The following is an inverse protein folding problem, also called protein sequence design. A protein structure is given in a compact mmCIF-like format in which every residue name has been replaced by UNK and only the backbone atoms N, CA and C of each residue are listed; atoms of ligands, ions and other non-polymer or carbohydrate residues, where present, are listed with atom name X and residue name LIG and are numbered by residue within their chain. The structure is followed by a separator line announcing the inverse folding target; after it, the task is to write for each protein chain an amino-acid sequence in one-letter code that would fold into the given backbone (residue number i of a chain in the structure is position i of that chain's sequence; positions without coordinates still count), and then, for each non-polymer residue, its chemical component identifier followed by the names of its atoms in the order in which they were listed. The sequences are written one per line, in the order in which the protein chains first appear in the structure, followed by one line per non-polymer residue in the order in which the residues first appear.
data_IF_304434597188
#
_entry.id   IF_304434597188
#
_cell.length_a   1.000
_cell.length_b   1.000
_cell.length_c   1.000
_cell.angle_alpha   90.00
_cell.angle_beta   90.00
_cell.angle_gamma   90.00
#
_symmetry.space_group_name_H-M   'P 1'
#
loop_
_entity.id
_entity.type
_entity.pdbx_description
1 polymer ?
#
# COMPACT_ATOMS: atom_id res chain seq x y z
N UNK A 1 28.95 -69.31 -8.26
CA UNK A 1 28.84 -70.02 -9.13
C UNK A 1 27.55 -68.83 -9.67
N UNK A 2 27.87 -69.24 -10.87
CA UNK A 2 26.75 -68.46 -12.33
C UNK A 2 26.04 -66.74 -11.41
N UNK A 3 26.08 -65.92 -12.14
CA UNK A 3 26.03 -65.03 -13.61
C UNK A 3 24.79 -65.06 -13.84
N UNK A 4 23.88 -63.53 -14.19
CA UNK A 4 23.67 -62.76 -15.42
C UNK A 4 22.38 -63.79 -15.79
N UNK A 5 21.13 -62.87 -15.82
CA UNK A 5 20.60 -62.38 -17.20
C UNK A 5 19.68 -60.76 -16.89
N UNK A 6 19.87 -59.91 -17.90
CA UNK A 6 19.08 -58.75 -17.83
C UNK A 6 17.32 -58.97 -18.73
N UNK A 7 16.73 -58.15 -18.52
CA UNK A 7 15.30 -58.08 -19.22
C UNK A 7 14.69 -57.00 -18.86
N UNK A 8 15.22 -55.69 -20.21
CA UNK A 8 14.51 -54.25 -20.21
C UNK A 8 12.97 -55.00 -20.74
N UNK A 9 11.99 -54.40 -20.62
CA UNK A 9 10.58 -53.81 -21.39
C UNK A 9 10.36 -52.46 -21.74
N UNK A 10 10.53 -52.52 -22.28
CA UNK A 10 10.15 -50.81 -22.47
C UNK A 10 8.21 -51.13 -23.30
N UNK A 11 7.38 -50.69 -22.50
CA UNK A 11 5.83 -50.60 -22.84
C UNK A 11 5.66 -49.74 -23.19
N UNK A 12 5.83 -48.96 -24.85
CA UNK A 12 5.56 -47.35 -25.02
C UNK A 12 3.84 -47.91 -25.06
N UNK A 13 2.82 -46.71 -23.71
CA UNK A 13 1.68 -46.38 -24.13
C UNK A 13 1.82 -44.79 -24.54
N UNK A 14 1.20 -45.21 -25.77
CA UNK A 14 0.77 -43.77 -26.77
C UNK A 14 -0.48 -43.38 -25.93
N UNK A 15 -0.54 -41.78 -25.43
CA UNK A 15 -1.66 -41.44 -25.00
C UNK A 15 -1.61 -39.70 -25.86
N UNK A 16 -2.95 -39.71 -26.29
CA UNK A 16 -2.84 -38.84 -27.35
C UNK A 16 -2.23 -37.36 -27.16
N UNK A 17 -1.94 -36.89 -28.10
CA UNK A 17 -1.46 -35.06 -28.27
C UNK A 17 -3.12 -34.57 -27.78
N UNK A 18 -2.96 -33.53 -26.96
CA UNK A 18 -3.93 -32.79 -26.73
C UNK A 18 -3.43 -31.76 -27.38
N UNK A 19 -4.40 -31.23 -28.55
CA UNK A 19 -4.40 -29.67 -29.37
C UNK A 19 -3.86 -29.06 -28.55
N UNK A 20 -2.74 -28.15 -29.27
CA UNK A 20 -2.64 -26.76 -29.04
C UNK A 20 -3.49 -25.86 -29.00
N UNK A 21 -4.81 -25.54 -28.14
CA UNK A 21 -5.05 -24.44 -28.42
C UNK A 21 -4.21 -23.29 -28.20
N UNK A 22 -3.83 -22.78 -29.89
CA UNK A 22 -3.34 -21.17 -30.13
C UNK A 22 -3.90 -20.29 -29.09
N UNK A 23 -3.28 -19.85 -28.51
CA UNK A 23 -3.47 -18.76 -27.24
C UNK A 23 -3.10 -17.80 -28.23
N UNK A 24 -4.15 -17.11 -28.25
CA UNK A 24 -4.02 -15.83 -28.82
C UNK A 24 -3.16 -14.61 -27.53
N UNK A 25 -2.69 -14.06 -28.15
CA UNK A 25 -2.06 -12.79 -27.58
C UNK A 25 -2.37 -12.47 -26.30
N UNK A 26 -2.65 -12.40 -25.12
CA UNK A 26 -3.70 -11.73 -24.39
C UNK A 26 -2.66 -10.93 -23.70
N UNK A 27 -2.67 -9.49 -23.90
CA UNK A 27 -2.68 -8.19 -23.61
C UNK A 27 -2.97 -8.14 -22.25
N UNK A 28 -1.93 -8.28 -21.12
CA UNK A 28 -2.02 -8.34 -19.46
C UNK A 28 -2.42 -7.19 -19.17
N UNK A 29 -3.56 -7.40 -18.84
CA UNK A 29 -4.58 -5.89 -18.39
C UNK A 29 -4.63 -6.40 -16.75
N UNK A 30 -4.99 -5.52 -15.85
CA UNK A 30 -5.33 -5.71 -14.33
C UNK A 30 -6.12 -6.75 -13.64
N UNK A 31 -6.10 -7.82 -14.41
CA UNK A 31 -7.51 -8.78 -14.43
C UNK A 31 -7.60 -9.44 -13.01
N UNK A 32 -6.38 -8.87 -11.62
CA UNK A 32 -7.31 -9.65 -10.53
C UNK A 32 -7.34 -8.38 -9.35
N UNK A 33 -7.52 -7.06 -9.39
CA UNK A 33 -8.00 -6.06 -8.99
C UNK A 33 -9.54 -6.11 -8.94
N UNK A 34 -10.60 -6.17 -8.02
CA UNK A 34 -12.04 -5.52 -8.29
C UNK A 34 -12.29 -4.55 -7.68
N UNK A 35 -12.56 -3.85 -8.24
CA UNK A 35 -13.42 -2.29 -7.07
C UNK A 35 -15.14 -2.13 -6.89
N UNK A 36 -15.42 -2.44 -5.68
CA UNK A 36 -16.72 -1.82 -5.60
C UNK A 36 -16.70 -0.61 -4.35
N UNK A 37 -17.77 -0.07 -5.09
CA UNK A 37 -18.33 0.90 -4.19
C UNK A 37 -20.00 0.72 -3.84
N UNK A 38 -19.85 0.84 -3.18
CA UNK A 38 -21.34 0.16 -2.20
C UNK A 38 -22.31 1.65 -2.04
N UNK A 39 -23.41 1.39 -2.20
CA UNK A 39 -24.35 2.88 -2.30
C UNK A 39 -24.41 2.65 -0.55
N UNK A 40 -24.49 3.95 0.14
CA UNK A 40 -24.74 4.13 1.38
C UNK A 40 -25.86 4.19 1.54
N UNK A 41 -26.53 3.70 3.14
CA UNK A 41 -27.66 3.53 3.24
C UNK A 41 -27.81 5.19 4.09
N UNK A 42 -26.97 5.65 4.54
CA UNK A 42 -27.01 6.71 5.56
C UNK A 42 -26.81 7.82 4.22
N UNK A 43 -27.64 8.63 4.66
CA UNK A 43 -27.81 10.01 3.21
C UNK A 43 -26.64 11.09 3.42
N UNK A 44 -25.76 11.38 4.48
CA UNK A 44 -24.83 12.18 4.88
C UNK A 44 -23.36 11.29 4.09
N UNK A 45 -23.05 9.66 3.70
CA UNK A 45 -22.28 9.55 3.16
C UNK A 45 -22.48 9.62 1.32
N UNK A 46 -23.87 10.01 0.76
CA UNK A 46 -23.78 10.12 -0.47
C UNK A 46 -23.00 10.76 -0.79
N UNK A 47 -22.22 11.56 -0.34
CA UNK A 47 -21.68 13.04 -1.12
C UNK A 47 -19.84 12.18 -1.33
N UNK A 48 -19.94 11.55 -0.20
CA UNK A 48 -18.56 10.82 -0.19
C UNK A 48 -18.24 9.51 -1.10
N UNK A 49 -19.43 8.92 -1.06
CA UNK A 49 -19.33 7.89 -2.58
C UNK A 49 -19.02 8.63 -3.56
N UNK A 50 -19.78 9.74 -4.54
CA UNK A 50 -19.78 10.15 -5.33
C UNK A 50 -18.44 10.71 -5.42
N UNK A 51 -18.03 11.71 -4.91
CA UNK A 51 -16.40 12.06 -4.57
C UNK A 51 -15.61 10.83 -4.72
N UNK A 52 -15.38 9.72 -4.11
CA UNK A 52 -13.93 8.94 -4.08
C UNK A 52 -14.75 8.26 -5.11
N UNK A 53 -15.69 7.72 -5.61
CA UNK A 53 -16.16 7.11 -6.96
C UNK A 53 -16.00 8.05 -8.38
N UNK A 54 -16.03 9.18 -7.92
CA UNK A 54 -15.35 10.47 -9.41
C UNK A 54 -14.05 10.82 -9.77
N UNK A 55 -13.52 10.37 -8.39
CA UNK A 55 -11.83 10.66 -7.78
C UNK A 55 -11.47 9.46 -8.53
N UNK A 56 -12.01 8.39 -8.40
CA UNK A 56 -11.12 6.92 -8.73
C UNK A 56 -10.31 6.21 -8.02
N UNK A 57 -10.95 6.87 -6.27
CA UNK A 57 -9.72 6.78 -5.48
C UNK A 57 -9.21 5.27 -5.03
N UNK A 58 -10.18 4.30 -5.20
CA UNK A 58 -9.93 3.23 -5.16
C UNK A 58 -9.08 1.59 -6.25
N UNK A 59 -9.21 2.83 -7.16
CA UNK A 59 -8.98 2.21 -8.42
C UNK A 59 -7.26 2.84 -8.88
N UNK A 60 -7.03 3.68 -8.06
CA UNK A 60 -5.76 4.10 -8.62
C UNK A 60 -4.67 3.44 -7.60
N UNK A 61 -4.88 3.27 -6.19
CA UNK A 61 -4.50 2.33 -5.06
C UNK A 61 -3.71 1.00 -5.65
N UNK A 62 -5.58 0.61 -6.25
CA UNK A 62 -5.77 -0.91 -6.77
C UNK A 62 -4.55 -1.33 -7.69
N UNK A 63 -4.74 0.17 -8.99
CA UNK A 63 -3.52 -0.02 -9.76
C UNK A 63 -1.95 -0.27 -9.39
N UNK A 64 -2.08 0.63 -8.41
CA UNK A 64 -0.61 0.36 -8.11
C UNK A 64 -0.28 -1.10 -7.31
N UNK A 65 -0.81 -1.91 -6.65
CA UNK A 65 -0.62 -2.82 -6.50
C UNK A 65 -1.41 -3.96 -7.61
N UNK A 66 -2.03 -3.73 -8.79
CA UNK A 66 -2.18 -4.52 -9.61
C UNK A 66 -1.05 -4.43 -10.37
N UNK A 67 0.16 -3.74 -10.69
CA UNK A 67 1.38 -3.97 -11.00
C UNK A 67 2.21 -5.71 -10.47
N UNK A 68 1.97 -5.83 -9.50
CA UNK A 68 1.99 -7.15 -8.78
C UNK A 68 1.26 -8.31 -9.54
N UNK A 69 1.79 -9.79 -9.78
CA UNK A 69 0.93 -11.04 -10.12
C UNK A 69 0.94 -11.61 -9.38
N UNK A 70 -0.61 -11.12 -8.33
CA UNK A 70 -1.49 -11.54 -7.42
C UNK A 70 -2.12 -12.86 -8.00
N UNK A 71 -1.68 -13.65 -7.26
CA UNK A 71 -2.37 -15.22 -7.25
C UNK A 71 -3.99 -15.75 -7.14
N UNK A 72 -4.28 -14.54 -6.71
CA UNK A 72 -6.21 -14.67 -6.43
C UNK A 72 -6.56 -13.17 -6.85
N UNK A 73 -7.64 -12.48 -7.15
CA UNK A 73 -8.35 -11.94 -6.72
C UNK A 73 -8.45 -11.03 -5.68
N UNK A 74 -8.26 -9.84 -5.43
CA UNK A 74 -8.24 -8.48 -4.54
C UNK A 74 -9.10 -7.64 -4.42
N UNK A 75 -9.75 -7.69 -3.94
CA UNK A 75 -11.14 -6.51 -3.97
C UNK A 75 -10.83 -5.07 -3.04
N UNK A 76 -10.76 -4.05 -3.27
CA UNK A 76 -11.54 -2.59 -2.75
C UNK A 76 -12.28 -2.64 -2.54
N UNK A 77 -13.48 -2.56 -1.51
CA UNK A 77 -14.35 -2.08 -1.31
C UNK A 77 -14.38 -0.64 -0.31
N UNK A 78 -15.72 0.70 -1.18
CA UNK A 78 -16.09 1.33 0.04
C UNK A 78 -17.52 0.83 0.82
N UNK A 79 -17.99 1.12 1.70
CA UNK A 79 -19.21 0.67 2.56
C UNK A 79 -19.06 1.45 3.72
N UNK A 80 -20.44 1.63 3.85
CA UNK A 80 -20.99 1.38 5.54
C UNK A 80 -20.42 0.30 6.43
N UNK A 81 -19.70 0.58 7.72
CA UNK A 81 -19.39 -0.10 8.36
C UNK A 81 -20.27 -0.45 9.78
N UNK A 82 -21.22 -0.09 10.03
CA UNK A 82 -22.17 -0.05 11.39
C UNK A 82 -21.45 0.72 12.33
N UNK A 83 -20.88 2.26 12.02
CA UNK A 83 -20.22 3.08 13.06
C UNK A 83 -18.60 2.84 13.33
N UNK A 84 -18.16 1.64 12.42
CA UNK A 84 -16.77 1.40 13.02
C UNK A 84 -15.74 2.59 11.79
N UNK A 85 -15.18 3.38 12.45
CA UNK A 85 -14.00 4.21 11.95
C UNK A 85 -13.03 3.01 11.46
N UNK A 86 -13.15 2.69 10.72
CA UNK A 86 -12.01 1.47 10.20
C UNK A 86 -11.28 1.57 8.57
N UNK A 87 -10.54 0.64 8.56
CA UNK A 87 -10.51 -0.04 7.26
C UNK A 87 -9.25 -1.27 7.37
N UNK A 88 -9.55 -2.29 6.73
CA UNK A 88 -8.63 -3.35 6.88
C UNK A 88 -8.80 -4.13 5.79
N UNK A 89 -7.61 -5.27 5.74
CA UNK A 89 -7.75 -6.46 5.03
C UNK A 89 -8.24 -7.41 5.55
N UNK A 90 -8.90 -8.51 5.07
CA UNK A 90 -9.86 -9.68 5.27
C UNK A 90 -9.17 -10.67 4.51
N UNK A 91 -8.16 -11.59 5.06
CA UNK A 91 -7.85 -12.61 3.73
C UNK A 91 -8.34 -13.29 3.79
N UNK A 92 -9.83 -13.95 4.61
CA UNK A 92 -11.03 -14.83 4.02
C UNK A 92 -11.76 -14.84 2.59
N UNK A 93 -11.80 -13.49 2.56
CA UNK A 93 -12.31 -12.28 1.67
C UNK A 93 -11.49 -12.17 0.16
N UNK A 94 -10.10 -11.69 0.84
CA UNK A 94 -9.21 -11.60 -0.37
C UNK A 94 -9.97 -9.48 -0.22
N UNK A 95 -10.27 -9.11 1.10
CA UNK A 95 -10.84 -7.41 0.52
C UNK A 95 -9.86 -6.82 1.37
N UNK A 96 -9.79 -5.52 0.81
CA UNK A 96 -9.66 -4.32 1.72
C UNK A 96 -10.89 -3.54 1.50
N UNK A 97 -11.22 -3.14 2.31
CA UNK A 97 -12.44 -2.79 3.43
C UNK A 97 -12.39 -1.06 3.59
N UNK A 98 -12.28 -0.07 2.75
CA UNK A 98 -12.64 1.18 3.49
C UNK A 98 -13.97 1.85 3.78
N UNK A 99 -13.93 2.08 5.38
CA UNK A 99 -15.77 2.62 5.62
C UNK A 99 -15.88 4.31 5.41
N UNK A 100 -17.15 4.34 4.86
CA UNK A 100 -17.38 6.10 5.00
C UNK A 100 -17.32 6.20 6.62
N UNK A 101 -17.05 5.74 7.33
CA UNK A 101 -17.14 6.48 8.77
C UNK A 101 -15.62 7.13 8.98
N UNK A 102 -14.82 6.27 8.86
CA UNK A 102 -13.33 6.75 8.58
C UNK A 102 -12.50 7.79 7.69
N UNK A 103 -13.40 7.71 6.49
CA UNK A 103 -13.50 9.10 5.48
C UNK A 103 -14.52 10.77 6.10
N UNK A 104 -15.31 10.40 6.70
CA UNK A 104 -15.60 11.08 7.10
C UNK A 104 -15.17 11.68 8.89
N UNK A 105 -14.77 10.73 8.78
CA UNK A 105 -13.97 11.30 10.52
C UNK A 105 -12.61 12.28 9.79
N UNK A 106 -11.79 11.89 8.78
CA UNK A 106 -11.44 12.48 8.43
C UNK A 106 -11.66 13.94 7.78
N UNK A 107 -12.66 14.06 7.10
CA UNK A 107 -13.57 15.18 6.79
C UNK A 107 -13.62 16.31 8.00
N UNK A 108 -14.37 16.04 9.06
CA UNK A 108 -13.96 16.63 10.46
C UNK A 108 -12.86 17.02 10.78
N UNK A 109 -12.03 15.88 11.32
CA UNK A 109 -10.36 16.61 11.59
C UNK A 109 -9.65 17.39 10.24
N UNK A 110 -10.09 17.20 9.32
CA UNK A 110 -9.18 17.82 8.30
C UNK A 110 -9.39 19.84 8.67
N UNK A 111 -8.19 20.62 8.42
CA UNK A 111 -8.40 21.90 8.80
C UNK A 111 -9.47 22.19 7.77
N UNK A 112 -9.81 23.84 7.67
CA UNK A 112 -11.00 24.12 7.23
C UNK A 112 -10.39 24.78 5.64
N UNK A 113 -8.92 24.87 5.59
CA UNK A 113 -8.28 25.18 4.56
C UNK A 113 -6.93 25.02 4.38
N UNK A 114 -6.54 25.35 5.94
CA UNK A 114 -4.53 25.02 6.38
C UNK A 114 -5.04 24.59 7.27
N UNK A 115 -3.94 23.98 8.26
CA UNK A 115 -3.10 23.61 9.16
C UNK A 115 -2.14 24.93 9.86
N UNK A 116 -1.97 24.85 10.93
CA UNK A 116 -0.86 26.01 11.43
C UNK A 116 0.82 25.64 10.98
N UNK A 117 0.56 23.99 10.45
CA UNK A 117 1.56 23.32 10.07
C UNK A 117 2.16 23.14 8.54
N UNK A 118 0.99 24.14 7.50
CA UNK A 118 1.17 24.80 6.37
C UNK A 118 0.20 23.35 5.70
N UNK A 119 -0.77 22.67 6.12
CA UNK A 119 -1.11 20.95 5.49
C UNK A 119 -2.49 21.79 4.89
N UNK A 120 -3.05 21.60 3.75
CA UNK A 120 -3.79 22.06 3.44
C UNK A 120 -4.68 21.05 3.72
N UNK A 121 -6.33 21.08 3.48
CA UNK A 121 -7.52 20.37 3.32
C UNK A 121 -7.15 19.07 2.25
N UNK A 122 -6.89 19.39 1.46
CA UNK A 122 -7.02 18.88 -0.05
C UNK A 122 -5.68 17.35 0.59
N UNK A 123 -4.41 17.86 1.32
CA UNK A 123 -3.77 16.62 1.78
C UNK A 123 -3.60 16.21 2.84
N UNK A 124 -4.32 16.96 4.27
CA UNK A 124 -5.28 16.45 5.23
C UNK A 124 -6.13 15.18 5.07
N UNK A 125 -7.12 15.05 3.75
CA UNK A 125 -7.72 14.19 2.91
C UNK A 125 -7.41 12.87 2.43
N UNK A 126 -6.36 13.36 1.34
CA UNK A 126 -5.64 12.67 0.25
C UNK A 126 -4.32 11.59 0.92
N UNK A 127 -3.89 12.39 1.68
CA UNK A 127 -2.58 11.72 2.24
C UNK A 127 -3.41 10.76 3.15
N UNK A 128 -3.70 10.46 4.31
CA UNK A 128 -4.22 9.12 5.63
C UNK A 128 -5.15 8.69 4.47
N UNK A 129 -6.07 9.09 3.23
CA UNK A 129 -6.49 7.93 3.07
C UNK A 129 -5.81 7.28 1.94
N UNK A 130 -4.84 7.25 1.33
CA UNK A 130 -3.43 6.92 0.37
C UNK A 130 -2.76 6.11 1.39
N UNK A 131 -2.52 6.40 2.15
CA UNK A 131 -1.60 6.31 3.34
C UNK A 131 -2.56 4.28 4.17
N UNK A 132 -3.71 4.57 4.40
CA UNK A 132 -4.49 3.47 4.79
C UNK A 132 -4.56 3.01 3.84
N UNK A 133 -5.25 3.26 2.96
CA UNK A 133 -5.61 2.08 1.70
C UNK A 133 -4.26 1.08 1.21
N UNK A 134 -2.98 2.31 1.16
CA UNK A 134 -1.51 1.21 0.78
C UNK A 134 -0.62 0.53 2.38
N UNK A 135 -1.35 1.07 3.57
CA UNK A 135 -0.93 0.11 4.48
C UNK A 135 -1.66 -1.10 4.21
N UNK A 136 -3.20 -1.48 3.94
CA UNK A 136 -4.30 -3.06 4.62
C UNK A 136 -4.03 -3.59 2.90
N UNK A 137 -2.86 -2.53 1.84
CA UNK A 137 -2.60 -2.85 0.53
C UNK A 137 -1.11 -4.23 1.00
N UNK A 138 -0.47 -3.55 1.97
CA UNK A 138 0.88 -4.33 2.66
C UNK A 138 0.32 -5.56 3.16
N UNK A 139 -0.28 -5.69 4.01
CA UNK A 139 -1.29 -7.16 4.39
C UNK A 139 -1.81 -7.65 3.19
N UNK A 140 -2.20 -7.41 2.38
CA UNK A 140 -2.66 -8.16 0.98
C UNK A 140 -1.74 -8.80 0.44
N UNK A 141 -0.40 -7.94 0.28
CA UNK A 141 0.65 -8.03 -0.26
C UNK A 141 1.44 -9.49 0.38
N UNK A 142 1.36 -8.98 1.44
CA UNK A 142 2.01 -10.26 2.30
C UNK A 142 0.86 -11.96 2.49
N UNK A 143 0.22 -11.58 2.62
CA UNK A 143 -0.82 -13.03 2.37
C UNK A 143 -0.48 -13.73 1.37
N UNK A 144 -1.31 -12.92 -0.02
CA UNK A 144 -1.09 -13.49 -1.13
C UNK A 144 -0.19 -13.51 -1.84
N UNK A 145 1.16 -13.36 -1.61
CA UNK A 145 2.70 -12.98 -1.96
C UNK A 145 3.59 -14.33 -1.15
N UNK A 146 2.66 -14.88 -0.23
CA UNK A 146 3.63 -15.62 1.23
C UNK A 146 4.82 -14.64 1.45
N UNK A 147 4.95 -13.38 1.62
CA UNK A 147 5.91 -12.44 2.19
C UNK A 147 6.11 -12.87 3.20
N UNK A 148 7.64 -13.57 3.47
CA UNK A 148 8.20 -13.56 5.22
C UNK A 148 7.96 -11.77 5.82
N UNK A 149 7.74 -11.61 6.99
CA UNK A 149 7.80 -10.98 7.70
C UNK A 149 8.65 -11.13 9.27
N UNK A 150 9.35 -10.29 9.19
CA UNK A 150 10.87 -10.10 10.58
C UNK A 150 9.84 -9.02 11.07
N UNK A 151 9.88 -8.70 12.55
CA UNK A 151 9.12 -7.57 13.06
C UNK A 151 7.83 -7.28 13.41
N UNK A 152 7.63 -6.26 13.50
CA UNK A 152 6.20 -5.89 13.60
C UNK A 152 5.45 -6.00 12.13
N UNK A 153 4.34 -6.92 11.90
CA UNK A 153 3.55 -6.79 10.65
C UNK A 153 3.47 -5.40 10.16
N UNK A 154 2.40 -4.62 11.57
CA UNK A 154 2.27 -3.20 10.94
C UNK A 154 3.33 -2.14 10.37
N UNK A 155 4.50 -2.47 11.39
CA UNK A 155 5.14 -1.30 10.85
C UNK A 155 6.08 -1.86 9.24
N UNK A 156 6.14 -3.23 9.14
CA UNK A 156 6.07 -3.39 7.52
C UNK A 156 5.24 -3.37 6.72
N UNK A 157 3.90 -2.79 6.84
CA UNK A 157 2.66 -2.84 6.21
C UNK A 157 2.83 -1.53 5.79
N UNK A 158 3.59 -0.47 7.05
CA UNK A 158 3.69 0.97 6.78
C UNK A 158 4.70 1.07 5.77
N UNK A 159 6.00 0.57 6.09
CA UNK A 159 7.30 0.58 5.56
C UNK A 159 6.82 0.48 3.47
N UNK A 160 6.28 -0.95 3.55
CA UNK A 160 5.26 -1.33 2.27
C UNK A 160 4.86 0.36 1.84
N UNK A 161 3.86 0.56 2.66
CA UNK A 161 2.69 2.03 1.97
C UNK A 161 4.04 3.12 2.00
N UNK A 162 4.67 3.43 2.84
CA UNK A 162 5.36 4.58 2.07
C UNK A 162 6.55 4.35 1.33
N UNK A 163 7.01 3.26 0.84
CA UNK A 163 7.75 2.77 -0.16
C UNK A 163 7.00 3.20 -1.80
N UNK A 164 5.89 2.58 -1.58
CA UNK A 164 4.91 2.46 -3.03
C UNK A 164 4.65 4.00 -2.92
N UNK A 165 3.97 4.57 -1.87
CA UNK A 165 3.77 5.42 -2.36
C UNK A 165 4.83 7.09 -2.63
N UNK A 166 6.09 6.83 -2.60
CA UNK A 166 7.11 7.57 -2.59
C UNK A 166 7.50 7.38 -3.81
N UNK A 167 7.36 6.32 -4.64
CA UNK A 167 7.35 6.00 -6.09
C UNK A 167 6.64 7.11 -7.07
N UNK A 168 5.53 7.96 -6.51
CA UNK A 168 4.83 8.70 -7.53
C UNK A 168 5.16 9.94 -7.67
N UNK A 169 4.29 10.45 -8.29
CA UNK A 169 5.10 12.04 -9.01
C UNK A 169 5.35 12.99 -7.26
N UNK A 170 6.45 13.63 -7.68
CA UNK A 170 7.38 14.41 -6.53
C UNK A 170 6.02 14.99 -5.84
N UNK A 171 4.85 15.79 -6.30
CA UNK A 171 4.15 16.70 -5.67
C UNK A 171 2.83 16.01 -5.23
N UNK A 172 2.80 14.21 -5.66
CA UNK A 172 2.14 13.53 -5.11
C UNK A 172 2.41 12.85 -4.05
N UNK A 173 3.46 12.58 -3.93
CA UNK A 173 4.08 12.18 -2.99
C UNK A 173 4.79 12.69 -1.60
N UNK A 174 4.47 14.03 -1.91
CA UNK A 174 4.89 15.61 -1.08
C UNK A 174 3.44 15.68 -0.39
N UNK A 175 1.90 15.28 -1.34
CA UNK A 175 0.82 15.52 -0.75
C UNK A 175 0.57 14.48 0.35
N UNK A 176 0.80 13.48 0.06
CA UNK A 176 0.55 11.83 0.76
C UNK A 176 1.60 12.20 2.00
N UNK A 177 2.44 12.51 2.11
CA UNK A 177 3.11 12.49 2.91
C UNK A 177 2.90 14.25 4.04
N UNK A 178 2.79 15.12 3.78
CA UNK A 178 2.12 16.25 4.31
C UNK A 178 0.88 15.68 5.12
N UNK A 179 0.10 15.15 4.42
CA UNK A 179 -1.73 14.68 4.64
C UNK A 179 -1.59 13.46 6.10
N UNK A 180 -0.47 12.45 5.99
CA UNK A 180 -0.28 11.39 6.42
C UNK A 180 0.39 11.54 7.74
N UNK A 181 1.35 12.58 7.74
CA UNK A 181 1.92 13.41 8.87
C UNK A 181 1.25 14.06 9.48
N UNK A 182 -0.15 15.05 9.04
CA UNK A 182 -0.90 15.57 9.45
C UNK A 182 -1.97 14.92 9.95
N UNK A 183 -2.04 13.60 10.10
CA UNK A 183 -3.22 12.51 10.42
C UNK A 183 -2.80 11.78 11.97
N UNK A 184 -1.12 11.50 11.54
CA UNK A 184 -0.80 10.88 12.80
C UNK A 184 -0.42 11.74 13.87
N UNK A 185 -0.20 13.13 13.56
CA UNK A 185 0.37 14.06 14.77
C UNK A 185 -1.14 14.68 15.19
N UNK A 186 -1.94 14.01 14.36
CA UNK A 186 -3.49 14.79 15.26
C UNK A 186 -3.58 13.43 15.99
N UNK A 187 -3.80 12.30 15.79
CA UNK A 187 -4.09 11.11 16.68
C UNK A 187 -3.09 11.06 17.87
N UNK A 188 -1.97 12.15 17.83
CA UNK A 188 -1.18 11.72 18.79
C UNK A 188 -1.18 12.61 20.34
N UNK A 189 -1.81 13.89 19.31
CA UNK A 189 -2.18 14.72 20.62
C UNK A 189 -3.10 14.00 21.74
N UNK A 190 -3.75 13.23 21.48
CA UNK A 190 -5.18 13.08 22.57
C UNK A 190 -4.82 11.36 22.50
N UNK A 191 -3.80 10.41 22.25
CA UNK A 191 -3.56 9.38 22.34
C UNK A 191 -2.76 8.52 23.55
N UNK A 192 -3.78 7.58 23.99
CA UNK A 192 -3.07 7.34 25.62
C UNK A 192 -1.22 6.86 25.75
N UNK A 193 -0.33 6.92 26.76
CA UNK A 193 0.48 6.43 27.15
C UNK A 193 0.73 5.33 27.78
N UNK A 194 -0.03 4.64 27.77
CA UNK A 194 -0.35 3.65 28.72
C UNK A 194 -0.28 2.01 28.23
N UNK A 195 -0.27 0.99 29.12
CA UNK A 195 -0.19 -0.11 29.19
C UNK A 195 -1.05 -0.87 27.72
N UNK A 196 -1.93 -0.71 27.23
CA UNK A 196 -3.04 -0.62 26.50
C UNK A 196 -2.65 -0.36 24.89
N UNK A 197 -2.12 0.92 25.25
CA UNK A 197 -1.36 1.47 24.28
C UNK A 197 -0.22 0.75 23.47
N UNK A 198 1.10 0.59 24.55
CA UNK A 198 1.97 -0.11 23.95
C UNK A 198 1.85 -1.71 24.27
N UNK A 199 0.85 -2.13 24.27
CA UNK A 199 0.67 -3.88 23.82
C UNK A 199 0.04 -3.71 22.34
N UNK A 200 -0.85 -2.57 22.03
CA UNK A 200 -1.74 -2.88 20.51
C UNK A 200 -0.40 -3.39 19.83
N UNK A 201 -1.42 -3.88 18.38
CA UNK A 201 -0.55 -4.22 17.40
C UNK A 201 0.11 -2.68 16.51
N UNK A 202 -0.73 -2.01 16.19
CA UNK A 202 -0.12 -0.67 15.87
C UNK A 202 0.98 0.16 16.65
N UNK A 203 1.92 0.49 15.71
CA UNK A 203 2.75 1.77 16.73
C UNK A 203 2.24 2.69 16.99
N UNK A 204 2.55 3.84 18.11
CA UNK A 204 2.29 4.76 18.09
C UNK A 204 2.06 5.81 17.17
N UNK A 205 1.00 6.66 17.48
CA UNK A 205 0.55 7.70 16.33
C UNK A 205 2.40 8.57 15.91
N UNK A 206 2.74 8.60 17.11
CA UNK A 206 4.18 9.50 16.81
C UNK A 206 5.22 8.88 16.63
N UNK A 207 5.29 7.51 16.64
CA UNK A 207 6.59 6.67 16.15
C UNK A 207 5.97 6.54 14.47
N UNK A 208 4.84 6.09 14.40
CA UNK A 208 4.13 5.82 12.13
C UNK A 208 4.75 7.40 12.08
N UNK A 209 4.63 8.52 12.60
CA UNK A 209 4.61 10.02 12.33
C UNK A 209 6.42 10.00 11.74
N UNK A 210 7.08 9.77 12.90
CA UNK A 210 8.45 10.00 12.61
C UNK A 210 9.51 8.97 11.70
N UNK A 211 8.70 7.54 11.41
CA UNK A 211 9.03 6.89 10.76
C UNK A 211 8.65 7.24 8.65
N UNK A 212 7.71 7.24 8.86
CA UNK A 212 6.93 8.18 7.52
C UNK A 212 8.07 9.24 6.88
N UNK A 213 7.99 10.18 8.23
CA UNK A 213 9.05 11.31 8.09
C UNK A 213 10.72 11.16 7.72
N UNK A 214 10.91 9.85 8.36
CA UNK A 214 12.37 9.52 8.03
C UNK A 214 12.71 8.60 6.44
N UNK A 215 11.66 7.81 5.96
CA UNK A 215 11.47 7.44 5.24
C UNK A 215 11.27 8.28 3.90
N UNK A 216 10.70 9.48 4.01
CA UNK A 216 10.30 10.34 2.98
C UNK A 216 11.82 11.22 3.09
N UNK A 217 12.05 11.80 4.18
CA UNK A 217 13.35 12.49 3.91
C UNK A 217 15.22 11.71 3.56
N UNK A 218 14.59 10.42 3.69
CA UNK A 218 15.82 9.16 2.95
C UNK A 218 15.73 8.94 1.84
N UNK A 219 14.04 8.70 1.13
CA UNK A 219 13.91 8.45 -0.52
C UNK A 219 14.43 10.00 -1.04
N UNK A 220 14.25 11.05 -0.94
CA UNK A 220 14.75 11.93 -1.55
C UNK A 220 14.86 13.29 -0.40
N UNK A 221 16.55 13.96 -0.68
CA UNK A 221 16.71 14.64 0.20
C UNK A 221 16.06 15.96 0.20
N UNK A 222 16.01 16.46 -1.15
CA UNK A 222 15.81 17.52 -1.66
C UNK A 222 14.35 17.84 -2.08
N UNK A 223 13.79 16.73 -2.41
CA UNK A 223 12.73 16.87 -2.17
C UNK A 223 11.69 16.83 -0.75
N UNK A 224 12.49 16.60 -0.02
CA UNK A 224 12.12 15.94 1.64
C UNK A 224 12.72 17.14 2.39
N UNK A 225 14.04 17.96 1.84
CA UNK A 225 14.67 18.40 2.71
C UNK A 225 13.95 19.73 3.99
N UNK A 226 12.75 19.84 3.52
CA UNK A 226 11.79 21.21 4.59
C UNK A 226 11.66 20.28 5.92
N UNK A 227 11.47 18.96 5.76
CA UNK A 227 11.04 18.36 6.78
C UNK A 227 12.30 18.59 7.75
N UNK A 228 13.06 18.28 7.68
CA UNK A 228 14.19 18.77 8.52
C UNK A 228 14.48 20.00 9.25
N UNK A 229 14.38 21.16 7.55
CA UNK A 229 14.64 22.06 7.76
C UNK A 229 13.53 22.79 8.94
N UNK A 230 12.56 22.31 8.67
CA UNK A 230 11.11 22.77 9.71
C UNK A 230 10.98 22.15 10.95
N UNK A 231 11.93 21.58 11.32
CA UNK A 231 12.21 20.90 12.74
C UNK A 231 11.27 19.63 12.78
N UNK A 232 10.47 19.36 12.13
CA UNK A 232 9.18 18.29 12.01
C UNK A 232 10.03 16.92 12.07
N UNK A 233 11.53 16.52 12.12
CA UNK A 233 12.50 15.75 12.03
C UNK A 233 13.53 15.98 12.61
N UNK A 234 13.64 15.46 14.15
CA UNK A 234 15.34 15.70 14.71
C UNK A 234 16.32 15.34 13.61
N UNK A 235 17.58 16.10 13.98
CA UNK A 235 18.78 16.26 13.13
C UNK A 235 19.20 15.07 12.91
N UNK A 236 19.50 14.70 14.50
CA UNK A 236 19.82 13.08 15.06
C UNK A 236 19.10 12.16 14.03
N UNK A 237 18.06 11.80 14.45
CA UNK A 237 17.11 11.19 13.34
C UNK A 237 17.40 11.38 12.19
N UNK A 238 17.55 12.34 11.46
CA UNK A 238 17.52 12.47 10.24
C UNK A 238 19.09 11.75 9.45
N UNK A 239 20.27 11.72 10.17
CA UNK A 239 21.42 10.81 9.97
C UNK A 239 21.18 9.41 9.24
N UNK A 240 20.20 9.08 9.91
CA UNK A 240 20.08 7.48 9.71
C UNK A 240 18.95 6.92 8.56
N UNK A 241 18.70 8.12 8.11
CA UNK A 241 17.49 7.96 7.25
C UNK A 241 17.78 7.50 6.01
N UNK A 242 18.40 7.87 5.44
CA UNK A 242 19.28 7.57 4.30
C UNK A 242 19.51 5.52 4.10
N UNK A 243 19.92 5.28 5.48
CA UNK A 243 19.90 3.81 5.64
C UNK A 243 18.68 3.23 5.44
N UNK A 244 17.49 3.53 6.41
CA UNK A 244 16.43 3.04 6.69
C UNK A 244 15.58 3.26 5.53
N UNK A 245 15.48 4.04 4.71
CA UNK A 245 14.72 3.92 3.42
C UNK A 245 15.77 3.07 2.27
N UNK A 246 17.08 2.75 2.52
CA UNK A 246 17.62 1.83 1.34
C UNK A 246 17.20 0.16 2.02
N UNK A 247 17.27 0.39 3.29
CA UNK A 247 16.84 -0.83 3.64
C UNK A 247 15.08 -1.83 3.63
N UNK A 248 14.39 -0.81 3.43
CA UNK A 248 13.11 -0.97 2.52
C UNK A 248 12.91 -1.17 1.43
N UNK A 249 13.66 -0.52 0.71
CA UNK A 249 13.82 -0.28 -0.49
C UNK A 249 14.60 -1.79 -1.12
N UNK A 250 15.34 -2.23 -0.32
CA UNK A 250 15.86 -3.38 -0.67
C UNK A 250 15.12 -5.08 -0.08
N UNK A 251 14.17 -4.77 1.00
CA UNK A 251 13.13 -5.99 1.20
C UNK A 251 12.31 -5.26 0.28
N UNK A 252 11.76 -4.81 -0.01
CA UNK A 252 10.60 -4.30 -1.19
C UNK A 252 11.14 -5.23 -2.41
N UNK A 253 12.22 -4.57 -3.16
CA UNK A 253 12.93 -5.06 -4.18
C UNK A 253 13.07 -6.84 -4.12
N UNK A 254 13.42 -7.21 -3.03
CA UNK A 254 14.10 -8.34 -2.99
C UNK A 254 12.38 -9.54 -2.87
N UNK A 255 11.55 -9.29 -2.14
CA UNK A 255 10.63 -10.17 -1.30
C UNK A 255 9.13 -9.83 -2.35
N UNK A 256 9.02 -8.52 -2.38
CA UNK A 256 7.91 -8.33 -3.86
C UNK A 256 8.24 -7.96 -5.40
N UNK A 257 9.60 -7.01 -5.33
CA UNK A 257 10.12 -7.24 -7.02
C UNK A 257 9.73 -8.31 -7.70
N UNK A 258 9.83 -9.73 -7.24
CA UNK A 258 9.88 -10.79 -8.32
C UNK A 258 9.03 -11.14 -8.79
N UNK A 259 6.95 -10.32 -8.33
CA UNK A 259 6.43 -10.65 -8.08
C UNK A 259 5.15 -9.49 -9.53
N UNK A 260 6.43 -8.27 -9.77
CA UNK A 260 5.97 -7.61 -10.29
C UNK A 260 5.64 -7.60 -11.60
N UNK A 261 4.64 -7.29 -12.71
CA UNK A 261 4.42 -7.38 -13.74
C UNK A 261 5.78 -6.73 -14.47
N UNK A 262 6.22 -5.44 -14.19
CA UNK A 262 7.28 -4.99 -14.72
C UNK A 262 8.53 -5.33 -14.21
N UNK A 263 9.49 -5.79 -14.69
CA UNK A 263 10.96 -6.16 -14.32
C UNK A 263 11.53 -4.79 -13.73
N UNK A 264 11.48 -4.99 -12.57
CA UNK A 264 12.12 -3.37 -11.56
C UNK A 264 13.70 -3.30 -11.76
N UNK A 265 13.70 -2.71 -12.87
CA UNK A 265 15.10 -1.95 -12.66
C UNK A 265 15.08 -1.24 -11.77
N UNK A 266 15.82 -0.70 -10.96
CA UNK A 266 16.35 0.28 -9.76
C UNK A 266 15.89 1.64 -10.46
N UNK A 267 15.27 2.56 -9.56
CA UNK A 267 14.91 4.03 -10.07
C UNK A 267 14.18 4.53 -11.11
N UNK A 268 14.13 5.22 -11.91
CA UNK A 268 13.05 5.58 -12.71
C UNK A 268 11.76 4.68 -13.75
N UNK A 269 12.58 3.68 -13.69
CA UNK A 269 11.32 2.68 -14.29
C UNK A 269 10.28 2.37 -12.69
N UNK A 270 10.75 1.57 -12.22
CA UNK A 270 9.91 1.16 -11.18
C UNK A 270 8.95 2.68 -10.91
N UNK A 271 9.29 3.74 -10.79
CA UNK A 271 8.48 5.27 -10.71
C UNK A 271 8.08 5.52 -11.54
N UNK A 272 8.26 5.28 -13.26
CA UNK A 272 7.67 5.34 -13.98
C UNK A 272 6.31 4.51 -14.29
N UNK A 273 6.75 3.27 -13.73
CA UNK A 273 5.05 1.96 -14.03
C UNK A 273 4.02 2.89 -12.61
N UNK A 274 4.94 2.79 -11.50
CA UNK A 274 4.46 3.43 -10.69
C UNK A 274 3.05 4.28 -10.66
N UNK A 275 3.52 5.61 -11.32
CA UNK A 275 3.29 6.90 -11.78
C UNK A 275 2.75 6.60 -13.15
N UNK A 276 2.57 5.60 -13.81
CA UNK A 276 1.67 5.35 -15.22
C UNK A 276 0.37 4.88 -14.40
N UNK A 277 0.46 3.59 -13.39
CA UNK A 277 -1.01 2.87 -12.69
C UNK A 277 -1.32 3.79 -11.77
N UNK A 278 -0.99 5.08 -11.20
CA UNK A 278 -1.74 5.69 -10.16
C UNK A 278 -2.45 6.69 -11.34
N UNK A 279 -2.29 7.20 -12.08
CA UNK A 279 -2.92 7.95 -13.36
C UNK A 279 -4.18 7.37 -13.88
N UNK A 280 -4.12 6.15 -13.95
CA UNK A 280 -4.49 5.33 -14.52
C UNK A 280 -5.20 5.18 -16.21
N UNK A 281 -4.05 5.33 -16.56
CA UNK A 281 -4.06 5.12 -18.27
C UNK A 281 -3.20 3.57 -18.34
#
# INVERSE_FOLDING_TARGET
MSVWRAGAFVFATLLPLKAAAAGQGGGVAPDRIQIVYEVPTTEAYRALHDTLRQERVLERVGAIVGLARLPARLTYRLKECAGETNAWYAPESRSITLCYELVDSLHKAAPKTRSPAGVTRREALVGPVSQILMHESGHALFHLLDVPILGREEDAADQVAAFALLQLGQQEARTIVNGSAYYFATNGKDEPVDQAAFADSHGLSWQRFYNLACLAYGSDKKAFGYIVARGYLPKERAQGCGEEYGQVAFAFETLIGPHLRVKPGRGDRLRHAFRSAARGR
#
